data_IF_226282098984
#
_entry.id   IF_226282098984
#
_cell.length_a   1.000
_cell.length_b   1.000
_cell.length_c   1.000
_cell.angle_alpha   90.00
_cell.angle_beta   90.00
_cell.angle_gamma   90.00
#
_symmetry.space_group_name_H-M   'P 1'
#
loop_
_entity.id
_entity.type
_entity.pdbx_description
1 polymer ?
#
# COMPACT_ATOMS: atom_id res chain seq x y z
N UNK A 1 -46.05 -24.21 29.35
CA UNK A 1 -44.46 -25.06 28.76
C UNK A 1 -44.86 -24.51 27.42
N UNK A 2 -46.28 -24.68 26.41
CA UNK A 2 -46.15 -24.44 25.04
C UNK A 2 -45.89 -22.97 24.30
N UNK A 3 -46.50 -22.37 25.49
CA UNK A 3 -45.96 -20.95 25.37
C UNK A 3 -44.60 -20.40 25.49
N UNK A 4 -44.00 -20.51 26.05
CA UNK A 4 -42.49 -20.34 26.46
C UNK A 4 -41.24 -21.08 25.05
N UNK A 5 -41.97 -22.51 25.21
CA UNK A 5 -40.97 -23.31 24.21
C UNK A 5 -41.26 -22.54 22.33
N UNK A 6 -42.64 -22.17 22.28
CA UNK A 6 -43.10 -21.24 21.18
C UNK A 6 -41.93 -20.05 20.84
N UNK A 7 -41.76 -19.21 22.51
CA UNK A 7 -40.88 -17.68 22.21
C UNK A 7 -39.91 -18.35 21.65
N UNK A 8 -39.24 -19.41 22.38
CA UNK A 8 -37.53 -19.92 22.52
C UNK A 8 -37.39 -19.91 20.38
N UNK A 9 -38.47 -20.73 20.40
CA UNK A 9 -38.63 -21.16 19.10
C UNK A 9 -38.55 -19.50 18.00
N UNK A 10 -39.28 -18.75 18.20
CA UNK A 10 -38.65 -17.57 18.00
C UNK A 10 -38.36 -16.54 17.81
N UNK A 11 -37.41 -16.57 19.19
CA UNK A 11 -36.19 -16.16 19.60
C UNK A 11 -34.85 -16.64 18.72
N UNK A 12 -34.61 -18.27 18.44
CA UNK A 12 -33.68 -18.81 17.93
C UNK A 12 -33.52 -18.53 16.05
N UNK A 13 -35.08 -18.31 15.71
CA UNK A 13 -34.66 -17.66 14.22
C UNK A 13 -34.74 -16.33 13.83
N UNK A 14 -35.07 -15.98 14.56
CA UNK A 14 -34.65 -14.44 14.62
C UNK A 14 -32.96 -14.53 14.96
N UNK A 15 -32.42 -15.15 15.37
CA UNK A 15 -30.99 -14.70 15.93
C UNK A 15 -29.93 -15.56 14.81
N UNK A 16 -30.72 -16.24 13.93
CA UNK A 16 -30.49 -17.04 12.70
C UNK A 16 -30.25 -15.81 11.46
N UNK A 17 -31.26 -15.31 11.67
CA UNK A 17 -31.18 -13.85 10.58
C UNK A 17 -30.13 -13.22 10.80
N UNK A 18 -29.19 -12.87 11.46
CA UNK A 18 -28.50 -11.93 11.85
C UNK A 18 -27.22 -12.74 11.73
N UNK A 19 -26.43 -13.85 10.88
CA UNK A 19 -25.43 -14.42 10.97
C UNK A 19 -25.00 -14.14 8.98
N UNK A 20 -24.74 -12.79 9.14
CA UNK A 20 -24.50 -12.81 7.80
C UNK A 20 -23.02 -12.84 7.32
N UNK A 21 -23.31 -14.20 6.44
CA UNK A 21 -21.83 -15.00 5.93
C UNK A 21 -21.48 -13.82 4.60
N UNK A 22 -20.44 -12.68 5.21
CA UNK A 22 -19.96 -11.73 4.39
C UNK A 22 -18.58 -12.41 3.40
N UNK A 23 -18.80 -13.00 2.42
CA UNK A 23 -17.70 -13.11 1.36
C UNK A 23 -16.33 -12.15 1.68
N UNK A 24 -15.20 -12.62 2.27
CA UNK A 24 -14.06 -12.03 1.84
C UNK A 24 -13.73 -12.06 0.48
N UNK A 25 -13.58 -10.73 0.00
CA UNK A 25 -13.22 -10.46 -1.27
C UNK A 25 -11.72 -10.00 -1.29
N UNK A 26 -10.97 -11.12 -1.25
CA UNK A 26 -9.42 -11.41 -1.46
C UNK A 26 -9.39 -11.11 -3.05
N UNK A 27 -8.35 -9.84 -2.83
CA UNK A 27 -8.22 -9.53 -4.51
C UNK A 27 -6.27 -9.66 -4.06
N UNK A 28 -5.95 -10.40 -5.22
CA UNK A 28 -4.49 -10.51 -5.48
C UNK A 28 -3.99 -9.26 -6.57
N UNK A 29 -3.75 -8.22 -5.80
CA UNK A 29 -3.25 -7.15 -6.83
C UNK A 29 -1.88 -7.41 -7.00
N UNK A 30 -1.62 -7.36 -8.05
CA UNK A 30 -0.05 -7.52 -9.49
C UNK A 30 0.56 -5.67 -8.56
N UNK A 31 1.89 -6.50 -8.55
CA UNK A 31 2.74 -5.72 -8.09
C UNK A 31 2.93 -4.56 -9.44
N UNK A 32 2.94 -3.03 -8.68
CA UNK A 32 2.75 -2.17 -10.27
C UNK A 32 4.30 -2.07 -11.06
N UNK A 33 4.66 -0.75 -11.95
CA UNK A 33 5.96 -1.25 -12.59
C UNK A 33 6.95 -0.08 -11.64
N UNK A 34 8.42 -1.07 -11.38
CA UNK A 34 9.38 -0.51 -11.10
C UNK A 34 9.66 0.79 -11.87
N UNK A 35 10.19 2.19 -10.90
CA UNK A 35 10.36 3.17 -12.21
C UNK A 35 11.85 3.78 -11.09
N UNK A 36 12.70 4.31 -12.04
CA UNK A 36 13.76 4.98 -11.15
C UNK A 36 13.44 6.64 -10.70
N UNK A 37 13.54 6.74 -9.41
CA UNK A 37 13.47 7.97 -8.72
C UNK A 37 14.55 8.52 -8.91
N UNK A 38 14.88 10.07 -9.43
CA UNK A 38 15.81 10.84 -9.24
C UNK A 38 15.66 11.76 -8.56
N UNK A 39 16.30 12.27 -6.89
CA UNK A 39 15.92 12.90 -5.67
C UNK A 39 17.20 13.94 -6.31
N UNK A 40 17.45 15.31 -6.20
CA UNK A 40 18.38 15.83 -6.30
C UNK A 40 17.95 17.06 -5.89
N UNK A 41 18.85 17.57 -5.00
CA UNK A 41 18.75 19.28 -4.43
C UNK A 41 20.75 19.90 -5.13
N UNK A 42 20.15 21.01 -5.64
CA UNK A 42 21.36 20.90 -6.87
C UNK A 42 21.21 22.71 -6.38
N UNK A 43 22.80 23.36 -5.67
CA UNK A 43 22.81 24.53 -5.16
C UNK A 43 23.84 25.23 -6.68
N UNK A 44 23.57 26.56 -6.95
CA UNK A 44 24.88 27.56 -7.48
C UNK A 44 25.74 27.23 -6.88
N UNK A 45 26.86 27.94 -7.55
CA UNK A 45 28.29 28.47 -6.88
C UNK A 45 28.82 27.19 -6.50
N UNK A 46 30.03 27.31 -5.10
CA UNK A 46 30.89 26.66 -4.66
C UNK A 46 29.88 25.59 -3.44
N UNK A 47 28.71 25.48 -3.38
CA UNK A 47 27.61 24.72 -2.60
C UNK A 47 27.78 23.27 -2.54
N UNK A 48 27.66 22.27 -1.64
CA UNK A 48 27.91 20.54 -2.07
C UNK A 48 26.41 20.57 -2.57
N UNK A 49 26.30 20.26 -3.37
CA UNK A 49 24.60 19.45 -4.37
C UNK A 49 24.78 17.79 -3.95
N UNK A 50 23.65 16.85 -3.63
CA UNK A 50 23.82 16.01 -3.93
C UNK A 50 22.09 15.61 -4.55
N UNK A 51 22.37 14.00 -4.77
CA UNK A 51 21.26 13.38 -5.74
C UNK A 51 21.79 11.82 -5.17
N UNK A 52 20.13 11.42 -5.05
CA UNK A 52 19.92 10.30 -4.78
C UNK A 52 19.27 9.28 -5.43
N UNK A 53 19.23 8.43 -6.28
CA UNK A 53 18.30 7.06 -6.92
C UNK A 53 17.72 6.32 -6.18
N UNK A 54 17.10 5.90 -5.94
CA UNK A 54 16.02 4.95 -5.58
C UNK A 54 15.12 3.99 -6.97
N UNK A 55 14.55 3.30 -6.37
CA UNK A 55 13.20 2.36 -6.97
C UNK A 55 12.24 2.72 -6.14
N UNK A 56 11.13 2.87 -7.46
CA UNK A 56 9.72 2.28 -6.36
C UNK A 56 9.65 1.22 -6.08
N UNK A 57 8.83 1.52 -4.63
CA UNK A 57 8.68 0.11 -3.88
C UNK A 57 6.43 0.30 -4.01
N UNK A 58 6.30 -1.29 -3.83
CA UNK A 58 5.18 -1.33 -3.47
C UNK A 58 4.53 -0.32 -2.42
N UNK A 59 2.97 -0.23 -2.49
CA UNK A 59 2.27 0.79 -1.79
C UNK A 59 1.78 0.25 -0.74
N UNK A 60 1.87 -1.15 -0.76
CA UNK A 60 1.58 -1.91 0.80
C UNK A 60 3.11 -2.81 1.10
N UNK A 61 3.88 -2.42 0.70
CA UNK A 61 5.59 -2.69 1.04
C UNK A 61 6.37 -1.59 2.13
N UNK A 62 6.32 -2.23 3.32
CA UNK A 62 6.45 -1.37 4.53
C UNK A 62 8.30 -1.19 4.78
N UNK A 63 8.71 -1.70 3.33
CA UNK A 63 10.33 -1.28 2.95
C UNK A 63 10.62 -0.24 2.42
N UNK A 64 11.39 0.27 3.08
CA UNK A 64 12.43 1.70 2.39
C UNK A 64 12.62 1.31 0.65
N UNK A 65 12.51 2.41 0.06
CA UNK A 65 12.46 2.38 -1.27
C UNK A 65 14.11 1.72 -1.92
N UNK A 66 14.10 1.07 -2.49
CA UNK A 66 15.62 0.25 -2.58
C UNK A 66 16.45 1.46 -3.19
N UNK A 67 17.84 1.50 -3.17
CA UNK A 67 18.81 2.73 -3.61
C UNK A 67 19.13 1.66 -4.72
N UNK A 68 19.93 3.15 -5.59
CA UNK A 68 20.91 2.64 -6.61
C UNK A 68 21.96 3.39 -6.43
N UNK A 69 23.26 2.33 -6.32
CA UNK A 69 24.34 2.78 -6.64
C UNK A 69 25.39 2.48 -7.89
N UNK A 70 26.36 2.88 -7.43
CA UNK A 70 27.39 3.01 -8.82
C UNK A 70 26.99 3.64 -10.08
N UNK A 71 26.00 4.46 -10.12
CA UNK A 71 25.20 4.92 -11.26
C UNK A 71 26.37 6.19 -11.46
N UNK A 72 26.65 6.62 -12.72
CA UNK A 72 26.80 7.97 -13.18
C UNK A 72 25.64 8.59 -13.95
N UNK A 73 25.99 10.04 -12.90
CA UNK A 73 24.76 11.03 -12.78
C UNK A 73 25.62 12.34 -13.54
N UNK A 74 25.25 12.73 -14.38
CA UNK A 74 26.11 14.21 -15.05
C UNK A 74 24.28 15.33 -15.10
N UNK A 75 25.21 16.60 -14.44
CA UNK A 75 23.83 17.21 -14.14
C UNK A 75 24.33 18.73 -15.63
N UNK A 76 23.50 18.74 -16.08
CA UNK A 76 23.88 19.96 -17.07
C UNK A 76 22.94 21.38 -17.28
N UNK A 77 23.39 22.26 -17.59
CA UNK A 77 22.40 23.56 -18.05
C UNK A 77 21.63 23.12 -19.69
N UNK A 78 20.17 23.17 -19.46
CA UNK A 78 19.83 22.80 -20.67
C UNK A 78 19.79 24.27 -21.25
N UNK A 79 20.31 24.47 -22.41
CA UNK A 79 20.07 25.56 -23.22
C UNK A 79 18.84 25.83 -23.98
#
# INVERSE_FOLDING_TARGET
MKKLLRNIVFVLLAGWLMVSCTKRIDISLKPGDETLVVEGYLFGGDSVSWVRLTKTSGYFSDEPPPVVSGAQVMVSHKE
#
